data_IF_128116481099
#
_entry.id   IF_128116481099
#
_cell.length_a   1.000
_cell.length_b   1.000
_cell.length_c   1.000
_cell.angle_alpha   90.00
_cell.angle_beta   90.00
_cell.angle_gamma   90.00
#
_symmetry.space_group_name_H-M   'P 1'
#
loop_
_entity.id
_entity.type
_entity.pdbx_description
1 polymer ?
#
# COMPACT_ATOMS: atom_id res chain seq x y z
N UNK A 1 17.11 -22.59 -26.66
CA UNK A 1 17.18 -21.66 -25.36
C UNK A 1 16.76 -20.46 -26.09
N UNK A 2 15.14 -20.68 -26.36
CA UNK A 2 14.44 -19.25 -27.07
C UNK A 2 14.68 -17.96 -26.22
N UNK A 3 14.96 -16.51 -26.71
CA UNK A 3 15.21 -15.51 -26.01
C UNK A 3 13.34 -15.25 -26.02
N UNK A 4 13.07 -14.83 -24.88
CA UNK A 4 11.66 -14.36 -24.68
C UNK A 4 11.77 -12.25 -24.84
N UNK A 5 11.15 -11.90 -25.51
CA UNK A 5 10.63 -10.20 -25.00
C UNK A 5 9.86 -9.87 -24.02
N UNK A 6 9.61 -9.19 -23.20
CA UNK A 6 8.83 -8.87 -22.40
C UNK A 6 8.52 -8.01 -22.02
N UNK A 7 6.94 -7.27 -22.16
CA UNK A 7 6.58 -5.78 -21.80
C UNK A 7 5.95 -5.67 -20.81
N UNK A 8 6.26 -4.84 -19.95
CA UNK A 8 5.87 -4.77 -18.80
C UNK A 8 5.06 -2.81 -18.92
N UNK A 9 4.10 -3.05 -17.67
CA UNK A 9 3.55 -1.39 -17.51
C UNK A 9 4.54 -0.73 -16.89
N UNK A 10 6.02 -0.69 -16.33
CA UNK A 10 6.48 -0.34 -15.59
C UNK A 10 7.32 1.27 -16.24
N UNK A 11 6.89 2.45 -15.44
CA UNK A 11 7.97 3.29 -15.58
C UNK A 11 9.50 3.28 -15.19
N UNK A 12 10.38 3.43 -15.85
CA UNK A 12 11.65 3.26 -14.74
C UNK A 12 11.52 4.43 -14.11
N UNK A 13 11.47 5.68 -14.87
CA UNK A 13 11.74 6.88 -13.73
C UNK A 13 10.76 6.64 -12.58
N UNK A 14 9.56 6.40 -12.55
CA UNK A 14 8.98 6.13 -11.40
C UNK A 14 9.46 5.17 -10.42
N UNK A 15 9.70 4.16 -11.01
CA UNK A 15 10.32 2.38 -10.34
C UNK A 15 11.73 3.25 -9.48
N UNK A 16 12.61 4.01 -10.06
CA UNK A 16 13.80 4.64 -9.44
C UNK A 16 13.39 5.90 -8.72
N UNK A 17 13.05 6.79 -8.30
CA UNK A 17 11.95 7.12 -7.75
C UNK A 17 11.82 6.93 -6.75
N UNK A 18 10.70 5.91 -6.72
CA UNK A 18 10.29 4.99 -5.69
C UNK A 18 11.27 4.32 -4.58
N UNK A 19 12.20 3.64 -5.69
CA UNK A 19 13.39 2.44 -4.93
C UNK A 19 14.55 3.79 -4.04
N UNK A 20 14.72 5.33 -4.88
CA UNK A 20 15.74 6.33 -3.91
C UNK A 20 14.90 6.21 -2.74
N UNK A 21 13.11 6.57 -2.83
CA UNK A 21 12.37 6.95 -1.37
C UNK A 21 12.89 5.61 -0.33
N UNK A 22 12.63 4.15 -1.16
CA UNK A 22 12.91 3.59 -0.36
C UNK A 22 14.25 2.78 0.42
N UNK A 23 15.39 3.66 -0.43
CA UNK A 23 16.54 3.11 0.68
C UNK A 23 17.10 3.77 1.58
N UNK A 24 16.35 5.45 1.61
CA UNK A 24 16.84 6.26 2.92
C UNK A 24 15.76 5.76 3.91
N UNK A 25 16.41 5.83 5.08
CA UNK A 25 15.78 5.21 6.58
C UNK A 25 15.20 6.50 6.79
N UNK A 26 15.68 8.02 6.57
CA UNK A 26 15.08 8.94 6.75
C UNK A 26 14.10 9.48 6.49
N UNK A 27 13.39 8.56 5.39
CA UNK A 27 12.32 8.81 5.22
C UNK A 27 10.73 8.29 5.93
N UNK A 28 11.20 7.25 6.97
CA UNK A 28 10.07 6.74 7.71
C UNK A 28 10.62 7.23 9.02
N UNK A 29 9.28 6.79 9.82
CA UNK A 29 9.24 6.67 11.37
C UNK A 29 10.36 6.14 11.75
N UNK A 30 11.12 6.79 12.52
CA UNK A 30 12.19 6.20 13.91
C UNK A 30 11.44 5.56 14.93
N UNK A 31 10.92 4.08 14.72
CA UNK A 31 9.98 3.56 15.24
C UNK A 31 10.85 2.43 15.41
N UNK A 32 10.97 1.69 16.52
CA UNK A 32 12.17 0.75 17.36
C UNK A 32 10.58 -0.39 17.66
N UNK A 33 10.68 -1.32 17.33
CA UNK A 33 9.81 -1.90 17.66
C UNK A 33 10.26 -2.77 19.12
N UNK A 34 9.37 -3.33 19.47
CA UNK A 34 9.76 -4.10 20.94
C UNK A 34 10.90 -4.97 20.65
N UNK A 35 10.90 -5.89 19.56
CA UNK A 35 12.26 -6.68 18.97
C UNK A 35 13.34 -6.11 18.39
N UNK A 36 13.12 -4.85 18.56
CA UNK A 36 14.39 -4.13 17.69
C UNK A 36 14.29 -4.28 15.96
N UNK A 37 13.46 -4.74 15.64
CA UNK A 37 13.47 -4.59 13.96
C UNK A 37 12.63 -3.44 13.65
N UNK A 38 13.28 -2.84 12.72
CA UNK A 38 12.74 -1.41 11.90
C UNK A 38 11.55 -2.51 11.44
N UNK A 39 10.15 -1.37 11.32
CA UNK A 39 9.08 -1.07 10.75
C UNK A 39 9.41 -1.32 9.20
N UNK A 40 9.12 -2.30 8.38
CA UNK A 40 8.73 -2.42 6.78
C UNK A 40 7.55 -1.66 6.49
N UNK A 41 7.95 -1.64 4.97
CA UNK A 41 6.79 -0.69 4.24
C UNK A 41 7.33 -1.14 3.01
N UNK A 42 6.12 -1.19 1.88
CA UNK A 42 6.10 -1.67 0.55
C UNK A 42 4.71 -0.63 0.19
N UNK A 43 5.40 -0.46 -1.22
CA UNK A 43 4.40 0.32 -2.14
C UNK A 43 4.23 0.15 -3.17
N UNK A 44 2.95 0.18 -3.74
CA UNK A 44 2.61 0.04 -5.43
C UNK A 44 1.85 1.49 -5.97
N UNK A 45 3.02 1.66 -6.96
CA UNK A 45 2.45 2.91 -8.30
C UNK A 45 1.49 2.27 -9.23
N UNK A 46 0.35 3.53 -9.03
CA UNK A 46 -0.86 2.94 -10.20
C UNK A 46 -1.26 3.87 -10.77
N UNK A 47 -1.15 4.09 -12.20
CA UNK A 47 -1.69 4.79 -13.15
C UNK A 47 -3.46 5.00 -13.14
N UNK A 48 -3.90 6.13 -13.63
CA UNK A 48 -5.36 5.71 -13.83
C UNK A 48 -5.91 5.00 -14.45
N UNK A 49 -4.99 4.49 -15.87
CA UNK A 49 -5.73 3.28 -16.40
C UNK A 49 -5.56 2.02 -15.73
N UNK A 50 -5.05 1.56 -14.61
CA UNK A 50 -5.09 0.71 -13.53
C UNK A 50 -3.89 -0.29 -13.84
N UNK A 51 -2.61 0.62 -14.56
CA UNK A 51 -1.52 -0.62 -14.46
C UNK A 51 -0.57 -0.07 -13.51
N UNK A 52 0.44 -0.94 -13.25
CA UNK A 52 1.12 -0.71 -12.48
C UNK A 52 2.48 -0.58 -12.91
N UNK A 53 2.86 0.98 -12.58
CA UNK A 53 4.07 1.80 -13.18
C UNK A 53 4.94 1.71 -11.72
N UNK A 54 4.85 1.29 -10.61
CA UNK A 54 6.10 1.22 -9.84
C UNK A 54 5.64 0.04 -8.66
N UNK A 55 6.79 -0.72 -8.53
CA UNK A 55 6.70 -1.35 -6.80
C UNK A 55 7.65 -1.60 -6.32
N UNK A 56 7.73 -1.39 -5.00
CA UNK A 56 8.53 -1.88 -3.89
C UNK A 56 8.50 -2.91 -2.71
N UNK A 57 8.57 -3.99 -2.43
CA UNK A 57 8.61 -5.00 -1.35
C UNK A 57 8.80 -4.92 -0.22
N UNK A 58 10.19 -3.72 -0.18
CA UNK A 58 10.66 -3.51 1.22
C UNK A 58 11.62 -2.67 1.36
N UNK A 59 11.96 -2.07 2.84
CA UNK A 59 12.58 -0.99 3.02
C UNK A 59 14.17 -1.46 2.68
N UNK A 60 14.96 -0.42 2.39
CA UNK A 60 16.86 -0.40 2.25
C UNK A 60 17.10 -1.28 1.20
N UNK A 61 18.21 -1.75 1.26
CA UNK A 61 19.30 -2.18 0.29
C UNK A 61 18.55 -3.49 0.04
N UNK A 62 18.93 -3.90 -1.47
CA UNK A 62 18.60 -5.57 -1.85
C UNK A 62 19.42 -6.54 -1.74
N UNK A 63 19.99 -7.04 -1.19
CA UNK A 63 20.91 -8.60 -0.57
C UNK A 63 20.85 -9.33 -1.86
N UNK A 64 19.60 -9.08 -2.23
CA UNK A 64 19.61 -10.51 -3.16
C UNK A 64 18.55 -10.92 -3.92
N UNK A 65 18.50 -11.58 -4.48
CA UNK A 65 17.19 -12.21 -6.02
C UNK A 65 15.82 -12.83 -4.86
N UNK A 66 15.04 -12.76 -5.18
CA UNK A 66 13.48 -13.01 -4.92
C UNK A 66 13.13 -12.78 -3.58
N UNK A 67 14.14 -11.81 -2.57
CA UNK A 67 13.22 -10.99 -1.77
C UNK A 67 11.74 -11.05 -1.60
N UNK A 68 11.56 -11.55 -0.22
CA UNK A 68 10.30 -11.14 0.18
C UNK A 68 9.41 -10.13 -0.58
N UNK A 69 8.21 -9.99 -1.25
CA UNK A 69 7.91 -8.83 -1.75
C UNK A 69 6.51 -8.39 -0.89
N UNK A 70 6.41 -7.91 0.12
CA UNK A 70 5.24 -7.07 0.47
C UNK A 70 4.02 -6.52 -0.32
N UNK A 71 4.43 -6.03 -0.92
CA UNK A 71 3.27 -5.15 -1.97
C UNK A 71 2.66 -6.35 -2.63
N UNK A 72 2.99 -7.38 -2.66
CA UNK A 72 2.60 -8.94 -3.75
C UNK A 72 2.28 -9.98 -2.52
N UNK A 73 2.00 -9.85 -1.67
CA UNK A 73 1.81 -10.65 -0.58
C UNK A 73 0.54 -10.43 0.54
N UNK A 74 -0.75 -11.29 0.52
CA UNK A 74 -2.44 -10.59 0.93
C UNK A 74 -1.73 -10.19 2.68
N UNK A 75 -2.00 -9.72 3.43
CA UNK A 75 -2.08 -9.34 4.59
C UNK A 75 -3.71 -8.17 5.32
N UNK A 76 -3.78 -8.49 6.19
CA UNK A 76 -4.97 -7.57 6.97
C UNK A 76 -5.13 -6.25 6.49
N UNK A 77 -6.14 -5.90 5.84
CA UNK A 77 -5.75 -4.44 5.90
C UNK A 77 -6.48 -3.59 6.90
N UNK A 78 -7.14 -4.04 7.89
CA UNK A 78 -7.41 -2.97 8.90
C UNK A 78 -8.63 -2.24 8.20
N UNK A 79 -8.49 -1.12 8.67
CA UNK A 79 -9.36 0.03 8.25
C UNK A 79 -8.77 0.69 6.89
N UNK A 80 -7.99 0.20 6.31
CA UNK A 80 -8.06 0.45 5.26
C UNK A 80 -8.40 0.46 3.96
N UNK A 81 -8.95 -0.79 4.19
CA UNK A 81 -10.12 -1.59 3.67
C UNK A 81 -11.67 -0.17 3.39
N UNK A 82 -11.87 0.20 4.25
CA UNK A 82 -12.91 1.66 4.18
C UNK A 82 -13.78 1.81 3.10
N UNK A 83 -11.85 2.57 2.55
CA UNK A 83 -12.51 3.59 0.99
C UNK A 83 -13.29 2.53 -0.09
N UNK A 84 -12.74 1.39 -0.06
CA UNK A 84 -13.40 0.36 -1.01
C UNK A 84 -14.69 -0.70 -0.94
N UNK A 85 -14.29 -0.64 0.83
CA UNK A 85 -15.14 -2.29 1.02
C UNK A 85 -16.72 -1.43 1.41
N UNK A 86 -16.56 0.41 2.11
CA UNK A 86 -17.63 0.68 3.00
C UNK A 86 -18.33 2.01 2.00
N UNK A 87 -17.08 3.14 1.55
CA UNK A 87 -17.31 4.41 1.81
C UNK A 87 -18.28 4.25 -0.61
N UNK A 88 -16.88 3.86 -0.96
CA UNK A 88 -17.63 3.43 -2.20
C UNK A 88 -18.60 2.90 -3.30
N UNK A 89 -19.33 1.79 -2.10
CA UNK A 89 -20.96 1.05 -2.28
C UNK A 89 -21.37 2.25 -1.81
N UNK A 90 -21.46 2.61 -0.77
CA UNK A 90 -22.46 3.58 0.26
C UNK A 90 -22.52 4.42 -0.90
N UNK A 91 -21.72 5.41 -1.57
CA UNK A 91 -21.80 6.22 -2.62
C UNK A 91 -22.77 5.50 -3.75
N UNK A 92 -22.18 4.35 -4.47
CA UNK A 92 -22.92 3.88 -5.56
C UNK A 92 -24.20 3.96 -5.38
N UNK A 93 -25.02 3.50 -4.31
CA UNK A 93 -25.89 2.90 -4.14
C UNK A 93 -27.05 4.05 -3.65
N UNK A 94 -25.91 5.35 -3.67
CA UNK A 94 -26.99 6.22 -2.90
C UNK A 94 -27.34 6.34 -1.61
N UNK A 95 -26.80 5.74 -0.89
CA UNK A 95 -27.01 5.90 0.74
C UNK A 95 -26.27 7.16 1.32
N UNK A 96 -25.02 7.30 0.70
CA UNK A 96 -24.63 8.22 1.20
C UNK A 96 -24.14 9.36 0.05
N UNK A 97 -23.54 10.54 0.76
CA UNK A 97 -22.92 11.49 -0.79
C UNK A 97 -21.60 12.01 -0.24
N UNK A 98 -20.75 12.72 -1.05
CA UNK A 98 -19.88 13.04 -0.92
C UNK A 98 -19.62 14.56 0.63
N UNK A 99 -20.87 15.15 0.78
CA UNK A 99 -21.10 16.14 1.55
C UNK A 99 -22.19 15.22 2.92
N UNK A 100 -22.12 14.26 3.03
CA UNK A 100 -22.85 13.35 4.17
C UNK A 100 -22.11 13.42 5.37
N UNK A 101 -22.69 13.93 6.42
CA UNK A 101 -22.11 14.32 7.74
C UNK A 101 -22.63 12.47 8.30
N UNK A 102 -21.26 12.08 8.95
CA UNK A 102 -21.76 10.99 10.02
C UNK A 102 -21.91 11.32 11.12
N UNK A 103 -22.50 10.49 12.00
CA UNK A 103 -22.71 10.88 13.93
C UNK A 103 -21.53 10.00 14.37
N UNK A 104 -20.74 10.67 15.18
CA UNK A 104 -19.84 9.61 15.94
C UNK A 104 -20.01 9.63 17.31
N UNK A 105 -21.13 9.40 17.62
CA UNK A 105 -21.77 8.77 19.18
C UNK A 105 -21.49 7.58 19.19
N UNK A 106 -21.27 7.27 20.29
CA UNK A 106 -21.71 5.33 21.14
C UNK A 106 -22.63 5.01 20.62
N UNK A 107 -22.89 3.86 19.79
CA UNK A 107 -24.16 3.41 19.21
C UNK A 107 -24.27 2.06 20.03
N UNK A 108 -23.66 1.86 21.07
CA UNK A 108 -23.57 0.45 21.98
C UNK A 108 -22.49 0.65 22.92
N UNK A 109 -22.89 0.14 24.18
CA UNK A 109 -21.82 0.14 25.62
C UNK A 109 -21.43 -1.54 25.18
N UNK A 110 -20.11 -1.23 24.65
CA UNK A 110 -19.26 -2.51 25.10
C UNK A 110 -19.56 -2.78 26.50
N UNK A 111 -19.79 -3.94 27.09
CA UNK A 111 -19.59 -4.45 28.47
C UNK A 111 -18.13 -5.11 28.31
N UNK A 112 -17.27 -4.21 28.58
CA UNK A 112 -16.13 -5.04 29.37
C UNK A 112 -16.22 -5.96 30.70
#
# INVERSE_FOLDING_TARGET
RGGYKIYTTQNVNVQKQLEDVFMDDDNFAKVVTKNKRKPQAAMTIMDYEGHIVGIVGGRGEKTGNRLFNRATNPRQTGSAIKPIGVYAPAIEYNVITYGSSLEDSPVMKVNG
#
